data_IF_641630368406
#
_entry.id   IF_641630368406
#
_cell.length_a   1.000
_cell.length_b   1.000
_cell.length_c   1.000
_cell.angle_alpha   90.00
_cell.angle_beta   90.00
_cell.angle_gamma   90.00
#
_symmetry.space_group_name_H-M   'P 1'
#
loop_
_entity.id
_entity.type
_entity.pdbx_description
1 polymer ?
#
# COMPACT_ATOMS: atom_id res chain seq x y z
N UNK A 1 23.43 25.71 6.97
CA UNK A 1 23.38 24.38 6.28
C UNK A 1 24.24 23.19 7.28
N UNK A 2 25.32 23.90 7.62
CA UNK A 2 25.92 22.60 8.62
C UNK A 2 25.68 22.64 10.24
N UNK A 3 25.09 23.72 10.58
CA UNK A 3 24.59 23.28 11.92
C UNK A 3 22.92 22.43 11.82
N UNK A 4 22.17 22.25 10.59
CA UNK A 4 21.11 21.52 10.67
C UNK A 4 22.07 19.92 10.53
N UNK A 5 23.13 19.83 9.02
CA UNK A 5 23.66 18.78 8.57
C UNK A 5 24.31 17.79 10.14
N UNK A 6 25.35 18.64 10.41
CA UNK A 6 25.82 17.50 11.96
C UNK A 6 25.07 17.18 12.98
N UNK A 7 24.23 17.76 13.68
CA UNK A 7 23.39 17.01 14.34
C UNK A 7 22.43 15.44 13.58
N UNK A 8 22.14 15.77 12.71
CA UNK A 8 21.42 14.71 11.64
C UNK A 8 22.55 13.25 11.68
N UNK A 9 23.77 13.73 11.22
CA UNK A 9 24.76 12.83 10.99
C UNK A 9 25.38 12.45 12.56
N UNK A 10 25.42 13.23 13.20
CA UNK A 10 25.64 12.41 14.28
C UNK A 10 24.81 11.96 15.26
N UNK A 11 23.01 12.06 14.98
CA UNK A 11 22.31 11.31 15.32
C UNK A 11 22.30 10.08 14.66
N UNK A 12 22.55 9.86 13.23
CA UNK A 12 22.32 8.49 12.94
C UNK A 12 24.02 7.95 13.08
N UNK A 13 25.23 8.66 13.12
CA UNK A 13 25.98 7.95 13.49
C UNK A 13 25.80 6.71 15.17
N UNK A 14 25.50 7.82 16.02
CA UNK A 14 25.00 7.00 17.40
C UNK A 14 23.92 5.96 17.33
N UNK A 15 22.74 6.15 16.66
CA UNK A 15 21.84 5.21 16.49
C UNK A 15 22.69 4.16 15.74
N UNK A 16 23.83 4.20 14.72
CA UNK A 16 24.45 2.79 14.33
C UNK A 16 25.51 2.29 15.20
N UNK A 17 24.98 2.20 16.36
CA UNK A 17 25.62 1.34 17.18
C UNK A 17 24.49 0.83 18.01
N UNK A 18 23.25 0.38 17.51
CA UNK A 18 22.19 -0.19 17.94
C UNK A 18 22.40 -1.18 17.04
N UNK A 19 22.24 -2.55 17.83
CA UNK A 19 22.31 -4.06 17.79
C UNK A 19 20.84 -4.16 16.89
N UNK A 20 19.49 -3.86 17.17
CA UNK A 20 18.37 -3.51 16.31
C UNK A 20 18.36 -2.90 15.37
N UNK A 21 18.19 -2.50 14.06
CA UNK A 21 17.75 -1.68 13.11
C UNK A 21 16.59 -1.72 12.77
N UNK A 22 15.73 -0.23 12.68
CA UNK A 22 14.89 -0.51 11.89
C UNK A 22 14.65 1.13 11.21
N UNK A 23 13.66 1.37 10.36
CA UNK A 23 14.08 2.20 9.48
C UNK A 23 13.28 3.85 10.40
N UNK A 24 12.28 3.18 11.03
CA UNK A 24 11.77 4.66 12.25
C UNK A 24 12.54 5.20 12.76
N UNK A 25 13.65 4.28 13.56
CA UNK A 25 15.09 5.66 14.46
C UNK A 25 15.12 6.71 13.38
N UNK A 26 15.57 6.40 12.32
CA UNK A 26 16.46 7.54 11.35
C UNK A 26 15.77 8.17 10.56
N UNK A 27 14.18 7.89 10.23
CA UNK A 27 13.35 8.72 9.29
C UNK A 27 12.94 10.27 9.67
N UNK A 28 13.09 10.80 10.88
CA UNK A 28 13.31 11.97 11.02
C UNK A 28 14.18 12.55 10.12
N UNK A 29 15.51 12.51 10.21
CA UNK A 29 16.85 13.10 9.13
C UNK A 29 16.77 13.13 7.91
N UNK A 30 15.34 12.35 7.14
CA UNK A 30 15.02 12.63 5.70
C UNK A 30 15.10 14.01 5.62
N UNK A 31 13.91 14.76 6.05
CA UNK A 31 13.61 16.03 6.13
C UNK A 31 14.78 16.55 6.19
N UNK A 32 15.56 16.46 6.81
CA UNK A 32 17.20 17.23 7.23
C UNK A 32 17.80 17.59 5.86
N UNK A 33 18.28 16.29 5.61
CA UNK A 33 18.87 16.23 4.52
C UNK A 33 18.54 16.39 3.07
N UNK A 34 17.16 16.47 2.81
CA UNK A 34 16.44 17.02 1.89
C UNK A 34 16.70 18.65 1.38
N UNK A 35 16.36 18.73 3.00
CA UNK A 35 16.66 20.62 3.13
C UNK A 35 17.69 20.80 2.52
N UNK A 36 18.96 20.17 2.99
CA UNK A 36 20.47 20.63 2.75
C UNK A 36 20.56 20.28 1.19
N UNK A 37 20.10 19.02 1.16
CA UNK A 37 20.72 18.76 -0.80
C UNK A 37 19.50 19.66 -1.42
N UNK A 38 18.39 20.52 -1.24
CA UNK A 38 17.83 21.38 -1.66
C UNK A 38 18.19 22.56 -2.31
N UNK A 39 19.15 23.19 -0.78
CA UNK A 39 19.67 24.37 -0.43
C UNK A 39 20.97 24.28 -1.61
N UNK A 40 21.79 23.26 -1.92
CA UNK A 40 22.74 23.00 -2.62
C UNK A 40 22.50 23.52 -4.07
N UNK A 41 21.30 22.51 -4.23
CA UNK A 41 20.73 22.41 -5.90
C UNK A 41 20.38 23.93 -6.22
N UNK A 42 19.60 24.75 -5.13
CA UNK A 42 18.92 26.10 -5.21
C UNK A 42 20.36 27.06 -5.52
N UNK A 43 21.55 26.97 -5.01
CA UNK A 43 22.84 27.71 -5.00
C UNK A 43 23.48 27.40 -6.11
N UNK A 44 23.66 26.14 -6.74
CA UNK A 44 23.68 25.73 -8.22
C UNK A 44 22.78 26.28 -9.04
N UNK A 45 21.85 26.20 -9.04
CA UNK A 45 20.76 26.96 -10.29
C UNK A 45 21.28 28.42 -10.44
N UNK A 46 20.63 29.43 -9.11
CA UNK A 46 20.98 30.39 -8.91
C UNK A 46 22.02 31.29 -9.30
N UNK A 47 22.76 30.53 -9.79
CA UNK A 47 24.24 30.72 -9.78
C UNK A 47 24.49 30.35 -11.18
N UNK A 48 23.58 30.08 -12.37
CA UNK A 48 23.96 29.21 -13.54
C UNK A 48 24.27 29.99 -14.49
N UNK A 49 24.21 31.82 -14.19
CA UNK A 49 25.29 32.76 -15.74
C UNK A 49 26.52 32.67 -15.19
N UNK A 50 27.23 32.35 -13.80
CA UNK A 50 28.31 32.77 -13.70
C UNK A 50 29.35 31.65 -14.22
N UNK A 51 29.18 30.41 -14.41
CA UNK A 51 30.26 29.40 -15.37
C UNK A 51 29.97 28.33 -15.94
N UNK A 52 30.50 27.85 -17.19
CA UNK A 52 29.68 26.67 -17.82
C UNK A 52 29.83 25.51 -17.29
N UNK A 53 30.56 25.54 -15.32
CA UNK A 53 30.44 24.39 -14.79
C UNK A 53 29.10 24.79 -13.98
N UNK A 54 28.22 25.86 -13.67
CA UNK A 54 27.32 26.00 -12.78
C UNK A 54 26.27 25.78 -14.19
N UNK A 55 26.28 26.29 -15.34
CA UNK A 55 25.58 25.70 -16.31
C UNK A 55 25.30 24.44 -16.42
N UNK A 56 26.17 23.56 -16.27
CA UNK A 56 26.05 21.86 -16.32
C UNK A 56 25.66 21.37 -15.13
N UNK A 57 26.03 21.76 -14.08
CA UNK A 57 25.25 21.89 -12.47
C UNK A 57 23.95 21.68 -12.75
N UNK A 58 23.68 23.19 -13.38
CA UNK A 58 22.15 23.26 -13.51
C UNK A 58 21.58 22.44 -14.19
N UNK A 59 22.12 22.00 -15.24
CA UNK A 59 20.89 20.74 -16.30
C UNK A 59 21.33 19.38 -15.18
N UNK A 60 22.22 19.06 -14.44
CA UNK A 60 22.41 17.96 -13.68
C UNK A 60 20.97 18.25 -12.65
N UNK A 61 21.32 18.99 -11.92
CA UNK A 61 19.98 19.29 -11.00
C UNK A 61 18.46 19.51 -11.44
N UNK A 62 18.08 19.85 -12.90
CA UNK A 62 17.21 19.85 -13.11
C UNK A 62 16.68 18.47 -13.60
N UNK A 63 17.87 17.56 -14.40
CA UNK A 63 17.67 15.98 -14.58
C UNK A 63 17.08 15.13 -13.89
N UNK A 64 18.22 15.56 -12.14
CA UNK A 64 17.62 14.58 -11.48
C UNK A 64 16.34 15.01 -10.86
N UNK A 65 15.59 15.89 -10.73
CA UNK A 65 14.85 16.16 -10.40
C UNK A 65 13.09 15.41 -11.38
N UNK A 66 13.89 15.61 -12.65
CA UNK A 66 12.88 14.60 -13.53
C UNK A 66 13.01 13.37 -13.23
N UNK A 67 14.44 12.73 -13.49
CA UNK A 67 14.30 11.36 -13.09
C UNK A 67 14.06 10.73 -11.60
N UNK A 68 13.70 11.62 -10.27
CA UNK A 68 13.28 11.28 -9.09
C UNK A 68 11.38 11.39 -9.35
N UNK A 69 11.29 12.11 -9.81
CA UNK A 69 9.82 12.52 -10.42
C UNK A 69 8.97 11.61 -10.94
N UNK A 70 9.59 11.27 -12.17
CA UNK A 70 9.75 9.61 -12.83
C UNK A 70 9.51 8.46 -12.21
N UNK A 71 10.60 8.25 -11.33
CA UNK A 71 10.89 7.08 -10.12
C UNK A 71 9.95 7.14 -9.31
N UNK A 72 9.67 8.19 -8.78
CA UNK A 72 8.62 8.47 -7.60
C UNK A 72 7.06 7.86 -8.37
N UNK A 73 6.78 8.91 -9.52
CA UNK A 73 5.66 8.01 -10.20
C UNK A 73 6.01 6.61 -10.90
N UNK A 74 6.41 6.24 -11.27
CA UNK A 74 6.70 4.52 -11.25
C UNK A 74 6.54 3.73 -9.63
N UNK A 75 7.04 4.06 -8.56
CA UNK A 75 7.22 3.37 -7.54
C UNK A 75 5.89 3.59 -6.77
N UNK A 76 5.02 4.56 -7.23
CA UNK A 76 3.86 5.31 -6.86
C UNK A 76 2.50 4.47 -7.08
N UNK A 77 2.80 4.20 -9.08
CA UNK A 77 1.81 3.36 -9.91
C UNK A 77 1.90 1.88 -8.94
N UNK A 78 3.19 1.14 -8.69
CA UNK A 78 3.25 -0.34 -8.25
C UNK A 78 2.35 -0.10 -6.80
N UNK A 79 2.97 0.45 -5.95
CA UNK A 79 2.50 0.48 -4.44
C UNK A 79 1.17 0.51 -4.89
N UNK A 80 0.13 1.45 -5.54
CA UNK A 80 -1.25 1.18 -5.30
C UNK A 80 -1.64 -0.07 -5.44
N UNK A 81 -1.17 -1.20 -6.17
CA UNK A 81 -1.64 -2.53 -6.36
C UNK A 81 -1.81 -3.09 -5.36
N UNK A 82 -0.81 -2.64 -3.90
CA UNK A 82 -0.29 -2.89 -2.94
C UNK A 82 -1.59 -2.73 -1.65
N UNK A 83 -2.96 -2.58 -1.91
CA UNK A 83 -3.68 -2.49 -1.22
C UNK A 83 -5.07 -2.79 -1.92
N UNK A 84 -5.10 -4.09 -2.00
CA UNK A 84 -6.44 -5.12 -2.38
C UNK A 84 -7.57 -5.20 -1.19
N UNK A 85 -7.20 -4.66 -0.06
CA UNK A 85 -8.21 -4.77 0.63
C UNK A 85 -9.28 -3.97 0.64
N UNK A 86 -8.85 -2.42 0.55
CA UNK A 86 -9.24 -1.24 -0.19
C UNK A 86 -9.80 -1.28 -1.21
N UNK A 87 -9.55 -1.47 -2.10
CA UNK A 87 -10.29 -1.96 -3.46
C UNK A 87 -11.30 -3.24 -3.45
N UNK A 88 -11.07 -4.27 -2.42
CA UNK A 88 -12.44 -5.20 -2.32
C UNK A 88 -13.29 -4.60 -1.11
N UNK A 89 -13.35 -3.34 -0.85
CA UNK A 89 -14.70 -2.51 -0.39
C UNK A 89 -15.03 -1.87 -1.16
N UNK A 90 -14.48 -1.33 -2.51
CA UNK A 90 -14.99 -0.81 -3.63
C UNK A 90 -15.86 -1.51 -4.43
N UNK A 91 -15.35 -2.65 -4.43
CA UNK A 91 -15.81 -3.53 -4.76
C UNK A 91 -17.41 -4.22 -4.81
N UNK A 92 -17.14 -4.74 -3.42
CA UNK A 92 -18.60 -4.89 -2.44
C UNK A 92 -19.66 -3.86 -2.65
N UNK A 93 -19.23 -2.52 -2.67
CA UNK A 93 -20.21 -1.29 -2.42
C UNK A 93 -20.86 -1.35 -3.90
N UNK A 94 -19.98 -1.62 -5.10
CA UNK A 94 -20.33 -1.93 -6.50
C UNK A 94 -21.28 -2.93 -6.92
N UNK A 95 -20.69 -4.04 -6.24
CA UNK A 95 -21.83 -5.11 -6.30
C UNK A 95 -23.19 -5.53 -5.75
N UNK A 96 -23.05 -4.69 -4.75
CA UNK A 96 -24.37 -5.08 -3.62
C UNK A 96 -25.25 -3.44 -3.32
N UNK A 97 -26.24 -4.00 -3.51
CA UNK A 97 -27.31 -2.72 -3.66
C UNK A 97 -27.43 -1.96 -2.28
N UNK A 98 -27.42 -0.33 -1.98
CA UNK A 98 -27.93 0.25 -0.43
C UNK A 98 -28.43 -0.19 0.38
N UNK A 99 -29.78 -0.93 -0.04
CA UNK A 99 -31.13 -1.61 0.43
C UNK A 99 -30.49 -2.99 1.56
N UNK A 100 -29.71 -3.39 0.68
CA UNK A 100 -29.21 -4.98 1.26
C UNK A 100 -28.78 -4.62 2.80
N UNK A 101 -29.40 -5.83 3.53
CA UNK A 101 -28.84 -5.74 5.18
C UNK A 101 -27.32 -6.48 5.08
N UNK A 102 -26.34 -5.65 4.78
CA UNK A 102 -25.09 -6.43 5.31
C UNK A 102 -24.28 -6.68 6.11
N UNK A 103 -23.90 -7.43 6.81
CA UNK A 103 -23.27 -7.62 8.12
C UNK A 103 -21.62 -8.09 7.14
N UNK A 104 -20.51 -7.36 7.56
CA UNK A 104 -19.09 -7.80 6.55
C UNK A 104 -18.42 -7.64 7.78
N UNK A 105 -17.48 -8.66 7.43
CA UNK A 105 -16.46 -8.88 8.45
C UNK A 105 -15.15 -8.54 7.77
N UNK A 106 -14.30 -8.54 8.50
CA UNK A 106 -13.01 -7.71 7.72
C UNK A 106 -11.95 -8.16 8.28
N UNK A 107 -11.21 -8.94 7.95
CA UNK A 107 -10.09 -10.05 8.54
C UNK A 107 -8.47 -9.15 8.71
N UNK A 108 -8.15 -9.42 9.30
CA UNK A 108 -6.48 -8.31 9.38
C UNK A 108 -5.65 -8.04 8.00
N UNK A 109 -5.79 -9.13 7.12
CA UNK A 109 -5.12 -8.74 6.16
C UNK A 109 -5.89 -7.54 5.54
N UNK A 110 -7.34 -7.96 5.07
CA UNK A 110 -8.01 -6.45 4.51
C UNK A 110 -7.83 -5.57 4.89
N UNK A 111 -7.71 -5.45 6.13
CA UNK A 111 -7.28 -4.46 7.38
C UNK A 111 -6.10 -3.70 6.75
N UNK A 112 -5.37 -4.59 6.81
CA UNK A 112 -3.65 -3.68 6.98
C UNK A 112 -3.28 -3.09 4.80
N UNK A 113 -4.10 -3.99 4.24
CA UNK A 113 -4.48 -3.37 2.82
C UNK A 113 -5.33 -2.01 2.12
N UNK A 114 -5.90 -1.64 3.46
CA UNK A 114 -6.24 -0.44 2.48
C UNK A 114 -7.35 -0.12 2.70
N UNK A 115 -8.24 -1.07 3.76
CA UNK A 115 -9.72 -0.99 4.36
C UNK A 115 -9.49 0.05 5.23
N UNK A 116 -10.31 1.54 5.39
CA UNK A 116 -10.59 2.27 5.94
C UNK A 116 -11.95 2.49 6.28
N UNK A 117 -12.02 3.23 7.32
CA UNK A 117 -13.67 4.50 7.58
C UNK A 117 -14.43 4.81 6.74
N UNK A 118 -13.41 5.57 5.92
CA UNK A 118 -13.74 6.59 4.47
C UNK A 118 -14.44 5.46 3.39
N UNK A 119 -14.34 4.11 3.67
CA UNK A 119 -14.72 3.15 2.79
C UNK A 119 -15.80 2.64 3.09
N UNK A 120 -16.47 2.61 4.65
CA UNK A 120 -17.79 2.83 4.44
C UNK A 120 -19.01 3.44 4.04
N UNK A 121 -19.02 3.35 2.84
CA UNK A 121 -20.27 4.50 2.67
C UNK A 121 -21.65 3.99 2.73
N UNK A 122 -21.76 2.98 3.56
CA UNK A 122 -22.89 2.54 3.73
C UNK A 122 -23.42 2.49 5.25
N UNK A 123 -23.85 3.52 6.07
CA UNK A 123 -24.58 3.73 7.63
C UNK A 123 -25.44 2.59 7.71
N UNK A 124 -26.05 1.99 7.07
CA UNK A 124 -26.70 0.83 7.42
C UNK A 124 -26.60 -0.63 7.42
N UNK A 125 -25.08 -0.39 7.23
CA UNK A 125 -24.06 -1.71 6.83
C UNK A 125 -23.31 -1.53 8.50
N UNK A 126 -22.96 -2.85 8.53
CA UNK A 126 -22.42 -3.63 9.80
C UNK A 126 -21.52 -3.57 9.39
N UNK A 127 -20.08 -2.86 9.21
CA UNK A 127 -18.95 -3.53 9.76
C UNK A 127 -17.94 -4.01 10.72
N UNK A 128 -17.56 -5.16 10.55
CA UNK A 128 -16.52 -5.76 12.00
C UNK A 128 -15.66 -6.38 11.71
N UNK A 129 -14.28 -5.83 12.55
CA UNK A 129 -13.05 -5.88 12.39
C UNK A 129 -12.33 -6.61 13.40
N UNK A 130 -13.19 -7.39 14.23
CA UNK A 130 -12.84 -7.88 15.05
C UNK A 130 -12.09 -9.40 14.73
N UNK A 131 -10.29 -9.33 15.56
CA UNK A 131 -9.33 -10.34 15.00
C UNK A 131 -9.71 -11.51 15.91
N UNK A 132 -10.08 -12.35 16.64
CA UNK A 132 -10.43 -13.09 17.24
C UNK A 132 -10.90 -14.11 16.57
N UNK A 133 -11.54 -13.86 15.27
CA UNK A 133 -12.56 -14.65 15.07
C UNK A 133 -11.71 -15.76 13.92
N UNK A 134 -11.70 -16.74 14.27
CA UNK A 134 -11.49 -18.17 13.08
C UNK A 134 -12.14 -18.33 12.31
N UNK A 135 -12.34 -18.61 11.07
CA UNK A 135 -12.76 -19.55 10.36
C UNK A 135 -13.57 -20.57 10.43
N UNK A 136 -12.93 -21.57 11.72
CA UNK A 136 -14.07 -22.35 12.47
C UNK A 136 -15.00 -22.16 13.56
N UNK A 137 -14.76 -20.92 13.59
CA UNK A 137 -16.02 -20.58 14.40
C UNK A 137 -17.42 -20.14 14.30
N UNK A 138 -18.47 -20.29 14.65
CA UNK A 138 -19.40 -20.20 14.35
C UNK A 138 -20.06 -18.77 14.54
N UNK A 139 -19.64 -18.24 14.92
CA UNK A 139 -19.44 -16.49 14.66
C UNK A 139 -19.29 -16.20 13.37
N UNK A 140 -18.38 -16.35 13.05
CA UNK A 140 -17.95 -16.08 11.50
C UNK A 140 -19.46 -16.63 10.93
N UNK A 141 -20.21 -17.60 10.70
CA UNK A 141 -21.52 -17.62 9.99
C UNK A 141 -22.52 -17.06 9.93
N UNK A 142 -22.57 -16.11 11.19
CA UNK A 142 -23.18 -15.00 11.30
C UNK A 142 -22.94 -13.54 10.05
N UNK A 143 -22.37 -13.57 9.64
CA UNK A 143 -21.88 -12.63 8.77
C UNK A 143 -22.67 -12.79 7.16
N UNK A 144 -22.94 -12.08 7.03
CA UNK A 144 -23.54 -11.97 5.18
C UNK A 144 -22.15 -11.78 4.17
N UNK A 145 -21.42 -11.42 4.64
CA UNK A 145 -20.19 -11.25 3.72
C UNK A 145 -18.79 -11.55 4.65
N UNK A 146 -17.38 -11.85 3.87
CA UNK A 146 -16.13 -11.72 4.59
C UNK A 146 -15.50 -11.25 3.24
N UNK A 147 -14.77 -10.07 3.75
CA UNK A 147 -13.71 -9.71 2.97
C UNK A 147 -12.41 -10.04 4.02
N UNK A 148 -11.39 -10.72 3.09
CA UNK A 148 -10.43 -11.88 3.76
C UNK A 148 -9.11 -11.81 2.86
N UNK A 149 -7.61 -12.57 3.05
CA UNK A 149 -6.85 -12.85 2.48
C UNK A 149 -7.57 -13.97 1.86
N UNK A 150 -6.89 -14.53 0.29
CA UNK A 150 -7.22 -15.00 -0.66
C UNK A 150 -6.32 -16.64 -0.10
N UNK A 151 -6.53 -17.24 0.76
CA UNK A 151 -6.02 -18.17 1.04
C UNK A 151 -6.61 -19.28 0.58
N UNK A 152 -6.07 -20.43 0.09
CA UNK A 152 -6.99 -21.19 -0.37
C UNK A 152 -7.58 -22.20 0.73
N UNK A 153 -6.56 -22.28 2.04
CA UNK A 153 -6.76 -23.27 3.13
C UNK A 153 -8.21 -22.72 3.55
N UNK A 154 -8.04 -21.18 4.11
CA UNK A 154 -9.42 -20.74 4.57
C UNK A 154 -10.35 -20.64 4.09
N UNK A 155 -10.28 -20.49 2.25
CA UNK A 155 -11.45 -20.30 1.93
C UNK A 155 -12.37 -21.82 1.59
N UNK A 156 -11.11 -23.18 1.74
CA UNK A 156 -11.55 -24.83 1.80
C UNK A 156 -12.54 -24.97 3.09
N UNK A 157 -11.57 -24.23 4.01
CA UNK A 157 -12.40 -24.14 5.53
C UNK A 157 -14.07 -23.66 5.48
N UNK A 158 -14.27 -22.65 4.37
CA UNK A 158 -15.54 -21.83 4.40
C UNK A 158 -16.28 -22.00 3.32
N UNK A 159 -16.16 -23.45 2.69
CA UNK A 159 -16.83 -23.44 1.64
C UNK A 159 -18.08 -24.14 1.65
N UNK A 160 -18.46 -24.82 3.13
CA UNK A 160 -19.77 -25.01 3.18
C UNK A 160 -20.74 -23.74 3.67
N UNK A 161 -19.94 -22.80 4.14
CA UNK A 161 -21.28 -21.61 4.86
C UNK A 161 -20.98 -20.67 3.88
N UNK A 162 -19.78 -20.24 2.94
CA UNK A 162 -19.74 -18.82 2.07
C UNK A 162 -18.93 -19.52 1.05
N UNK A 163 -19.31 -18.49 -0.10
CA UNK A 163 -18.80 -19.05 -1.43
C UNK A 163 -18.08 -17.81 -1.86
N UNK A 164 -16.78 -17.51 -2.84
CA UNK A 164 -16.13 -16.14 -3.02
C UNK A 164 -16.88 -15.90 -4.41
N UNK A 165 -17.04 -14.31 -4.45
CA UNK A 165 -17.85 -13.87 -5.47
C UNK A 165 -16.91 -13.09 -5.94
N UNK A 166 -15.85 -11.94 -5.89
CA UNK A 166 -14.96 -11.49 -5.95
C UNK A 166 -13.17 -11.89 -5.61
N UNK A 167 -12.61 -11.80 -6.63
CA UNK A 167 -11.17 -11.96 -6.07
C UNK A 167 -10.48 -10.81 -6.67
N UNK A 168 -9.82 -10.04 -5.61
CA UNK A 168 -9.60 -8.91 -5.99
C UNK A 168 -7.65 -8.78 -5.96
N UNK A 169 -7.26 -8.51 -6.90
CA UNK A 169 -5.47 -8.55 -7.11
C UNK A 169 -4.95 -7.43 -6.77
N UNK A 170 -3.62 -8.44 -6.13
CA UNK A 170 -2.43 -7.71 -5.58
C UNK A 170 -1.26 -7.72 -5.85
N UNK A 171 -0.40 -6.88 -5.89
CA UNK A 171 0.96 -7.07 -6.18
C UNK A 171 1.52 -8.32 -5.28
N UNK A 172 2.33 -9.10 -6.20
CA UNK A 172 3.21 -10.31 -5.93
C UNK A 172 4.78 -9.84 -6.21
N UNK A 173 5.26 -9.29 -7.61
CA UNK A 173 6.43 -9.44 -7.87
C UNK A 173 6.68 -8.56 -8.90
N UNK A 174 7.53 -7.72 -9.08
CA UNK A 174 8.35 -7.38 -10.59
C UNK A 174 9.03 -8.36 -11.23
N UNK A 175 8.07 -8.54 -12.56
CA UNK A 175 8.83 -9.64 -13.44
C UNK A 175 10.00 -9.07 -14.67
N UNK A 176 10.95 -9.50 -14.54
CA UNK A 176 12.09 -8.59 -15.27
C UNK A 176 12.03 -9.62 -16.91
N UNK A 177 12.08 -8.83 -18.18
CA UNK A 177 12.36 -9.57 -19.08
C UNK A 177 12.53 -8.47 -20.76
N UNK A 178 13.99 -8.67 -20.52
CA UNK A 178 14.35 -8.04 -21.22
C UNK A 178 14.28 -7.91 -22.68
N UNK A 179 13.62 -8.81 -23.37
CA UNK A 179 13.00 -9.25 -24.65
C UNK A 179 12.11 -8.79 -24.90
N UNK A 180 11.13 -8.53 -24.06
CA UNK A 180 10.22 -7.05 -24.23
C UNK A 180 9.68 -6.18 -23.57
N UNK A 181 8.96 -5.36 -24.45
CA UNK A 181 9.18 -3.68 -23.94
C UNK A 181 7.26 -3.32 -23.40
N UNK A 182 7.14 -2.85 -22.33
CA UNK A 182 8.53 -2.79 -21.20
C UNK A 182 8.89 -3.46 -20.28
N UNK A 183 10.67 -4.03 -19.97
CA UNK A 183 11.21 -4.84 -19.49
C UNK A 183 10.71 -5.38 -17.98
N UNK A 184 10.19 -4.45 -17.85
CA UNK A 184 9.48 -4.73 -16.54
C UNK A 184 8.31 -5.20 -16.57
N UNK A 185 7.69 -5.43 -15.70
CA UNK A 185 5.91 -5.44 -15.59
C UNK A 185 5.84 -6.23 -14.48
N UNK A 186 4.53 -5.18 -13.91
CA UNK A 186 3.93 -5.90 -12.79
C UNK A 186 3.20 -6.76 -12.55
N UNK A 187 3.16 -7.86 -11.77
CA UNK A 187 2.55 -9.08 -11.77
C UNK A 187 1.84 -9.12 -10.33
N UNK A 188 0.74 -9.44 -10.82
CA UNK A 188 -0.82 -9.17 -9.75
C UNK A 188 -1.12 -10.67 -9.68
N UNK A 189 -1.50 -11.17 -8.23
CA UNK A 189 -1.82 -11.99 -7.93
C UNK A 189 -3.21 -11.95 -7.33
N UNK A 190 -4.27 -12.84 -6.85
CA UNK A 190 -5.36 -13.03 -5.93
C UNK A 190 -4.84 -13.15 -4.74
N UNK A 191 -5.07 -11.78 -4.16
CA UNK A 191 -4.91 -11.46 -2.78
C UNK A 191 -5.62 -11.21 -1.58
N UNK A 192 -6.64 -10.45 -2.15
CA UNK A 192 -8.31 -10.84 -1.03
C UNK A 192 -9.01 -11.03 -2.03
N UNK A 193 -10.08 -11.93 -0.71
CA UNK A 193 -11.31 -12.37 -1.88
C UNK A 193 -12.19 -12.15 -0.88
N UNK A 194 -13.91 -11.72 -1.66
CA UNK A 194 -14.74 -11.46 -1.20
C UNK A 194 -15.69 -12.61 -1.64
N UNK A 195 -16.17 -13.02 0.17
CA UNK A 195 -16.91 -14.19 0.25
C UNK A 195 -18.28 -13.80 0.79
N UNK A 196 -19.81 -14.07 0.16
CA UNK A 196 -20.54 -14.14 0.61
C UNK A 196 -21.53 -15.84 1.08
N UNK A 197 -22.35 -15.53 2.07
CA UNK A 197 -22.54 -16.66 2.93
C UNK A 197 -23.82 -17.55 1.73
N UNK A 198 -23.63 -18.90 1.85
CA UNK A 198 -24.39 -19.30 0.83
C UNK A 198 -25.87 -19.35 1.53
N UNK A 199 -26.97 -19.34 0.75
CA UNK A 199 -28.05 -19.44 0.92
C UNK A 199 -28.64 -20.70 0.88
N UNK A 200 -28.77 -21.52 1.95
CA UNK A 200 -29.58 -23.17 2.38
C UNK A 200 -30.50 -22.83 1.47
N UNK A 201 -30.39 -24.00 0.46
CA UNK A 201 -32.13 -24.06 -0.30
C UNK A 201 -33.36 -24.27 0.22
N UNK A 202 -33.04 -24.52 1.79
CA UNK A 202 -34.06 -25.43 2.63
C UNK A 202 -34.61 -24.24 3.34
N UNK A 203 -35.00 -23.16 3.25
CA UNK A 203 -36.09 -22.70 3.95
C UNK A 203 -37.50 -21.91 2.99
#
# INVERSE_FOLDING_TARGET
>A
MRPLLLPAVGFILIYSLLPHKELRFIIYTFPVFSLVAARGCSFIVNNYRKSWMYKLGSAVVVAQLLVNALYSGVCLYISHHNYPGGQGMLELHRILPPTADISLHIDTYAAETGVSRFLQQNTNWRYDKREDLSPTSPEIQTFSHLLMEADDNRIQLLQNTHQPIAFIQGYHNLAVNLARFPPASVRLEKKTVLMERKTNPHR
#
